data_IF_864613636814
#
_entry.id   IF_864613636814
#
_cell.length_a   1.000
_cell.length_b   1.000
_cell.length_c   1.000
_cell.angle_alpha   90.00
_cell.angle_beta   90.00
_cell.angle_gamma   90.00
#
_symmetry.space_group_name_H-M   'P 1'
#
loop_
_entity.id
_entity.type
_entity.pdbx_description
1 polymer ?
#
# COMPACT_ATOMS: atom_id res chain seq x y z
N UNK A 1 6.09 20.51 6.05
CA UNK A 1 6.49 18.98 5.61
C UNK A 1 5.88 18.60 4.67
N UNK A 2 6.42 18.75 3.31
CA UNK A 2 5.64 17.93 2.44
C UNK A 2 6.03 16.73 2.08
N UNK A 3 5.22 15.87 2.50
CA UNK A 3 5.55 14.24 2.34
C UNK A 3 4.74 13.61 1.14
N UNK A 4 5.67 13.75 0.17
CA UNK A 4 5.00 13.20 -1.49
C UNK A 4 4.62 11.98 -1.42
N UNK A 5 3.03 11.94 -1.64
CA UNK A 5 1.91 10.63 -2.16
C UNK A 5 2.03 10.27 -3.38
N UNK A 6 1.90 9.31 -3.66
CA UNK A 6 1.12 8.39 -4.26
C UNK A 6 0.00 7.26 -4.72
N UNK A 7 -1.05 7.84 -5.05
CA UNK A 7 -2.05 7.17 -5.79
C UNK A 7 -1.63 5.83 -6.38
N UNK A 8 -2.20 4.55 -6.16
CA UNK A 8 -1.88 2.98 -6.54
C UNK A 8 -3.18 2.88 -7.13
N UNK A 9 -3.46 2.86 -8.02
CA UNK A 9 -4.75 2.77 -8.58
C UNK A 9 -4.56 1.91 -9.82
N UNK A 10 -2.96 1.94 -10.64
CA UNK A 10 -3.05 1.34 -11.87
C UNK A 10 -1.79 0.48 -12.06
N UNK A 11 -1.27 -0.75 -12.53
CA UNK A 11 0.14 -1.45 -12.67
C UNK A 11 1.26 -1.10 -12.82
N UNK A 12 1.02 0.57 -13.04
CA UNK A 12 2.12 1.10 -13.27
C UNK A 12 2.98 2.08 -12.44
N UNK A 13 1.77 2.65 -11.50
CA UNK A 13 1.79 2.83 -10.27
C UNK A 13 2.14 1.91 -9.46
N UNK A 14 1.47 0.76 -9.51
CA UNK A 14 1.84 -0.36 -8.71
C UNK A 14 3.12 -0.86 -8.50
N UNK A 15 3.75 -0.54 -9.85
CA UNK A 15 5.29 -1.16 -10.00
C UNK A 15 6.26 -0.20 -9.21
N UNK A 16 5.85 0.76 -9.73
CA UNK A 16 6.46 2.18 -8.90
C UNK A 16 6.68 2.22 -7.59
N UNK A 17 5.73 1.63 -6.32
CA UNK A 17 5.38 1.21 -5.18
C UNK A 17 6.17 0.55 -4.67
N UNK A 18 6.23 -0.87 -5.56
CA UNK A 18 7.19 -1.96 -5.53
C UNK A 18 8.26 -1.40 -5.62
N UNK A 19 9.18 -1.20 -6.22
CA UNK A 19 10.44 -0.70 -5.94
C UNK A 19 10.45 -0.24 -5.08
N UNK A 20 10.14 1.01 -4.73
CA UNK A 20 10.19 1.84 -3.67
C UNK A 20 10.21 1.04 -2.45
N UNK A 21 8.98 0.52 -2.20
CA UNK A 21 8.35 0.06 -1.00
C UNK A 21 9.44 -1.09 -0.41
N UNK A 22 10.25 -2.10 -1.81
CA UNK A 22 11.14 -3.09 -0.90
C UNK A 22 12.38 -2.29 -0.45
N UNK A 23 12.56 -1.13 -0.98
CA UNK A 23 14.36 -0.36 -0.20
C UNK A 23 13.91 0.44 1.11
N UNK A 24 12.36 0.24 1.61
CA UNK A 24 12.21 0.75 2.89
C UNK A 24 12.68 0.18 4.02
N UNK A 25 13.18 0.51 4.93
CA UNK A 25 13.93 0.24 6.07
C UNK A 25 12.65 -0.06 7.25
N UNK A 26 11.62 0.89 7.05
CA UNK A 26 10.41 1.03 8.31
C UNK A 26 9.20 1.13 7.13
N UNK A 27 8.16 0.94 7.50
CA UNK A 27 6.75 0.63 7.17
C UNK A 27 5.59 1.10 7.68
N UNK A 28 5.13 1.99 7.80
CA UNK A 28 3.28 2.33 8.41
C UNK A 28 2.47 2.21 7.79
N UNK A 29 1.69 1.26 8.07
CA UNK A 29 0.54 0.57 7.41
C UNK A 29 -0.26 0.88 7.99
N UNK A 30 -1.36 1.49 7.50
CA UNK A 30 -3.16 1.39 7.84
C UNK A 30 -3.82 0.77 6.67
N UNK A 31 -5.10 0.45 6.97
CA UNK A 31 -5.76 0.16 6.10
C UNK A 31 -7.52 1.09 6.50
N UNK A 32 -8.45 0.63 5.58
CA UNK A 32 -9.86 1.50 5.60
C UNK A 32 -10.39 0.29 5.49
N UNK A 33 -11.95 0.48 5.61
CA UNK A 33 -13.09 -0.83 5.17
C UNK A 33 -14.25 -0.22 5.33
N UNK A 34 -15.05 -0.62 4.15
CA UNK A 34 -16.96 -0.22 4.20
C UNK A 34 -17.52 -1.34 4.89
N UNK A 35 -18.05 -1.31 5.88
CA UNK A 35 -18.78 -1.94 6.12
C UNK A 35 -20.67 -2.17 6.43
N UNK A 36 -20.91 -0.79 5.85
CA UNK A 36 -22.36 -0.34 5.47
C UNK A 36 -23.19 -1.09 4.49
N UNK A 37 -22.27 -1.60 3.72
CA UNK A 37 -23.49 -1.46 2.36
C UNK A 37 -23.24 -3.45 2.21
N UNK A 38 -21.69 -4.42 3.41
CA UNK A 38 -21.66 -5.20 2.86
C UNK A 38 -21.39 -6.06 4.64
N UNK A 39 -22.14 -7.48 4.20
CA UNK A 39 -22.38 -8.27 5.45
C UNK A 39 -20.96 -8.25 6.10
N UNK A 40 -20.27 -8.75 5.06
CA UNK A 40 -18.24 -8.67 5.71
C UNK A 40 -17.60 -7.29 5.44
N UNK A 41 -16.73 -7.09 6.26
CA UNK A 41 -16.16 -5.67 6.05
C UNK A 41 -15.49 -5.74 4.74
N UNK A 42 -15.57 -4.87 3.54
CA UNK A 42 -14.64 -4.94 2.35
C UNK A 42 -13.49 -3.80 2.68
N UNK A 43 -12.24 -4.42 2.67
CA UNK A 43 -10.82 -3.86 2.42
C UNK A 43 -10.77 -2.83 1.15
N UNK A 44 -11.39 -1.38 1.45
CA UNK A 44 -11.54 -0.53 0.64
C UNK A 44 -10.14 0.57 -0.07
N UNK A 45 -8.95 0.56 0.71
CA UNK A 45 -7.96 1.06 0.54
C UNK A 45 -7.12 0.24 2.08
N UNK A 46 -5.64 0.82 1.43
CA UNK A 46 -4.33 0.42 2.11
C UNK A 46 -3.22 2.01 1.87
N UNK A 47 -2.77 2.07 3.53
CA UNK A 47 -2.05 3.20 3.18
C UNK A 47 -0.66 2.72 3.89
N UNK A 48 0.60 2.86 3.25
CA UNK A 48 1.50 2.74 3.09
C UNK A 48 2.26 3.95 3.21
N UNK A 49 2.57 4.26 4.58
CA UNK A 49 3.75 5.22 4.72
C UNK A 49 5.22 4.57 4.95
N UNK A 50 6.40 5.22 3.61
CA UNK A 50 7.64 4.55 3.67
C UNK A 50 8.14 5.90 3.89
N UNK A 51 10.31 6.03 4.19
CA UNK A 51 10.23 7.15 4.88
C UNK A 51 10.11 8.82 4.29
N UNK A 52 10.15 8.69 2.55
CA UNK A 52 9.85 9.62 2.34
C UNK A 52 8.63 9.50 1.24
N UNK A 53 7.82 8.88 1.10
CA UNK A 53 6.67 8.47 0.15
C UNK A 53 5.17 7.98 1.11
N UNK A 54 4.01 8.61 0.79
CA UNK A 54 3.05 7.37 1.73
C UNK A 54 2.10 6.95 0.25
N UNK A 55 1.75 6.26 0.02
CA UNK A 55 1.33 5.23 -1.18
C UNK A 55 -0.14 4.94 -0.54
N UNK A 56 -0.85 5.44 -0.91
CA UNK A 56 -2.47 5.14 -1.29
C UNK A 56 -2.93 4.36 -1.82
N UNK A 57 -3.35 2.79 -1.86
CA UNK A 57 -3.87 1.89 -2.94
C UNK A 57 -4.88 1.57 -2.45
N UNK A 58 -5.71 1.91 -3.74
CA UNK A 58 -6.78 1.34 -4.10
C UNK A 58 -7.00 -0.14 -3.94
N UNK A 59 -7.52 -0.74 -3.27
CA UNK A 59 -8.13 -2.26 -2.87
C UNK A 59 -8.82 -2.34 -3.73
N UNK A 60 -9.40 -1.77 -4.74
CA UNK A 60 -11.34 -1.92 -5.35
C UNK A 60 -10.87 -1.86 -7.08
N UNK A 61 -9.44 -1.68 -7.38
CA UNK A 61 -9.06 -1.26 -8.35
C UNK A 61 -8.33 -2.52 -9.55
N UNK A 62 -8.83 -3.86 -8.72
CA UNK A 62 -8.72 -5.10 -9.62
C UNK A 62 -7.23 -5.22 -9.55
N UNK A 63 -6.40 -4.21 -8.83
CA UNK A 63 -4.61 -4.72 -8.84
C UNK A 63 -4.08 -5.84 -8.15
N UNK A 64 -3.36 -6.68 -8.71
CA UNK A 64 -2.34 -7.53 -8.42
C UNK A 64 -1.50 -6.86 -7.10
N UNK A 65 -1.84 -6.78 -5.81
CA UNK A 65 -0.84 -6.80 -4.74
C UNK A 65 -0.01 -7.79 -4.36
N UNK A 66 0.57 -8.60 -4.82
CA UNK A 66 1.66 -9.67 -4.56
C UNK A 66 2.97 -8.89 -4.50
N UNK A 67 2.61 -7.54 -4.96
CA UNK A 67 4.06 -6.95 -4.93
C UNK A 67 4.71 -6.60 -3.12
N UNK A 68 3.15 -6.64 -2.58
CA UNK A 68 3.47 -6.20 -1.03
C UNK A 68 4.04 -7.36 -0.10
N UNK A 69 4.12 -8.38 -1.00
CA UNK A 69 5.15 -9.89 -0.25
C UNK A 69 6.32 -9.73 0.28
N UNK A 70 7.14 -9.07 -0.67
CA UNK A 70 8.39 -9.21 -0.38
C UNK A 70 8.71 -8.12 0.77
N UNK A 71 8.16 -7.07 0.59
CA UNK A 71 8.51 -5.89 1.80
C UNK A 71 8.36 -6.72 2.92
N UNK A 72 6.77 -7.28 2.92
CA UNK A 72 6.29 -8.05 4.13
C UNK A 72 6.53 -8.22 4.96
N UNK A 73 7.31 -9.84 4.23
CA UNK A 73 8.13 -10.93 4.70
C UNK A 73 9.64 -10.42 4.84
N UNK A 74 9.91 -9.31 4.66
CA UNK A 74 11.62 -8.82 5.07
C UNK A 74 11.69 -8.83 6.59
N UNK A 75 12.48 -9.69 6.95
CA UNK A 75 12.52 -9.50 8.50
C UNK A 75 13.27 -8.41 9.18
N UNK A 76 14.10 -7.45 8.09
CA UNK A 76 14.85 -6.46 8.26
C UNK A 76 14.06 -5.16 8.16
N UNK A 77 12.80 -5.00 7.60
CA UNK A 77 11.91 -4.19 7.70
C UNK A 77 11.13 -3.88 9.28
N UNK A 78 11.08 -2.82 9.29
CA UNK A 78 10.29 -2.55 10.93
C UNK A 78 8.72 -2.52 10.22
#
# INVERSE_FOLDING_TARGET
>A
MNTDWLLVNTPEAATRAADRLRKASILGIDTEYDSFRYFREKLCLIQIYAPTTTYVLDATANLDLSFLDKPFKNKSVV
#
